data_IF_226972667582
#
_entry.id   IF_226972667582
#
_cell.length_a   1.000
_cell.length_b   1.000
_cell.length_c   1.000
_cell.angle_alpha   90.00
_cell.angle_beta   90.00
_cell.angle_gamma   90.00
#
_symmetry.space_group_name_H-M   'P 1'
#
loop_
_entity.id
_entity.type
_entity.pdbx_description
1 polymer ?
#
# COMPACT_ATOMS: atom_id res chain seq x y z
N UNK A 1 2.18 -26.21 22.14
CA UNK A 1 1.42 -25.78 21.41
C UNK A 1 0.99 -27.46 20.71
N UNK A 2 -0.20 -26.68 19.82
CA UNK A 2 -0.60 -28.11 19.30
C UNK A 2 -0.63 -27.66 18.02
N UNK A 3 -0.78 -28.32 16.79
CA UNK A 3 -1.34 -28.56 15.03
C UNK A 3 0.02 -27.61 14.68
N UNK A 4 0.99 -27.31 14.97
CA UNK A 4 2.20 -26.85 14.54
C UNK A 4 2.72 -27.91 13.30
N UNK A 5 3.06 -26.83 12.21
CA UNK A 5 4.16 -27.42 11.07
C UNK A 5 5.46 -26.46 10.86
N UNK A 6 6.67 -27.07 11.13
CA UNK A 6 7.64 -26.38 11.07
C UNK A 6 8.72 -26.91 10.24
N UNK A 7 9.17 -26.76 9.29
CA UNK A 7 9.99 -27.57 8.11
C UNK A 7 11.97 -26.42 8.12
N UNK A 8 12.25 -26.87 8.30
CA UNK A 8 13.78 -26.28 8.21
C UNK A 8 14.55 -25.69 9.44
N UNK A 9 15.40 -25.73 9.34
CA UNK A 9 16.39 -25.36 10.40
C UNK A 9 15.88 -24.09 11.33
N UNK A 10 15.69 -24.97 12.07
CA UNK A 10 15.53 -24.06 13.68
C UNK A 10 14.15 -22.85 13.17
N UNK A 11 13.19 -23.70 12.24
CA UNK A 11 12.04 -23.09 12.39
C UNK A 11 10.88 -23.29 13.66
N UNK A 12 10.61 -22.52 14.10
CA UNK A 12 9.57 -22.61 15.54
C UNK A 12 10.53 -22.81 16.75
N UNK A 13 11.52 -22.54 16.53
CA UNK A 13 12.35 -23.33 17.54
C UNK A 13 12.07 -22.64 18.95
N UNK A 14 11.79 -21.24 19.49
CA UNK A 14 11.38 -21.01 20.73
C UNK A 14 9.96 -21.52 21.03
N UNK A 15 9.16 -22.01 20.15
CA UNK A 15 7.53 -22.71 20.46
C UNK A 15 7.18 -22.86 21.78
N UNK A 16 6.62 -22.44 22.44
CA UNK A 16 6.80 -22.78 23.98
C UNK A 16 5.31 -23.33 24.16
N UNK A 17 3.56 -22.45 23.74
CA UNK A 17 2.88 -22.73 23.89
C UNK A 17 1.55 -22.65 22.91
N UNK A 18 2.44 -21.94 21.83
CA UNK A 18 1.77 -21.26 20.72
C UNK A 18 1.04 -22.64 18.98
N UNK A 19 0.58 -22.36 19.19
CA UNK A 19 -0.59 -23.41 18.18
C UNK A 19 -0.94 -22.88 16.73
N UNK A 20 -1.26 -23.77 15.99
CA UNK A 20 -1.56 -23.39 14.55
C UNK A 20 -1.07 -23.08 13.66
N UNK A 21 0.24 -23.12 13.91
CA UNK A 21 1.35 -22.41 12.74
C UNK A 21 1.87 -22.82 12.08
N UNK A 22 1.82 -22.55 10.44
CA UNK A 22 2.82 -23.05 9.65
C UNK A 22 4.22 -22.17 9.52
N UNK A 23 5.34 -22.72 9.68
CA UNK A 23 6.96 -22.67 9.53
C UNK A 23 7.48 -23.27 8.36
N UNK A 24 7.92 -22.54 7.44
CA UNK A 24 8.55 -23.41 6.18
C UNK A 24 9.85 -22.59 5.95
N UNK A 25 11.10 -23.19 5.93
CA UNK A 25 12.37 -22.29 5.94
C UNK A 25 13.05 -21.98 7.27
N UNK A 26 14.58 -21.92 6.57
CA UNK A 26 15.67 -21.69 7.84
C UNK A 26 15.22 -20.50 8.54
N UNK A 27 15.05 -20.55 10.01
CA UNK A 27 14.42 -19.74 11.05
C UNK A 27 13.04 -18.94 10.89
N UNK A 28 12.38 -19.47 9.94
CA UNK A 28 10.85 -18.81 10.28
C UNK A 28 10.30 -19.59 11.50
N UNK A 29 9.75 -18.00 12.07
CA UNK A 29 9.21 -17.94 13.04
C UNK A 29 9.92 -18.34 14.49
N UNK A 30 11.56 -18.18 14.57
CA UNK A 30 12.38 -18.41 15.77
C UNK A 30 12.27 -18.26 16.36
N UNK A 31 11.36 -16.92 16.76
CA UNK A 31 11.29 -16.23 17.87
C UNK A 31 10.10 -16.30 18.64
N UNK A 32 9.27 -16.86 17.64
CA UNK A 32 7.25 -17.04 18.29
C UNK A 32 7.83 -18.17 19.49
N UNK A 33 7.02 -17.41 20.44
CA UNK A 33 6.54 -18.24 21.99
C UNK A 33 5.23 -18.86 21.88
N UNK A 34 4.82 -17.31 22.11
CA UNK A 34 3.33 -18.17 22.58
C UNK A 34 2.36 -17.59 21.41
N UNK A 35 2.34 -16.59 19.98
CA UNK A 35 1.98 -16.51 18.91
C UNK A 35 1.30 -17.71 18.04
N UNK A 36 -0.34 -17.11 17.54
CA UNK A 36 -1.17 -18.09 17.36
C UNK A 36 -1.46 -17.84 15.46
N UNK A 37 -1.82 -18.86 15.15
CA UNK A 37 -2.37 -19.28 13.55
C UNK A 37 -1.60 -17.97 12.67
N UNK A 38 -0.27 -18.23 13.00
CA UNK A 38 0.40 -17.83 12.10
C UNK A 38 1.28 -18.30 10.74
N UNK A 39 1.57 -18.05 9.47
CA UNK A 39 1.70 -18.34 8.02
C UNK A 39 3.06 -17.96 7.90
N UNK A 40 4.40 -18.52 8.22
CA UNK A 40 5.29 -18.03 7.69
C UNK A 40 6.08 -19.09 6.93
N UNK A 41 6.64 -18.73 5.35
CA UNK A 41 7.16 -19.53 4.51
C UNK A 41 7.98 -18.49 3.51
N UNK A 42 9.55 -19.01 4.02
CA UNK A 42 10.95 -18.58 3.84
C UNK A 42 11.93 -18.36 4.77
N UNK A 43 12.82 -18.12 4.59
CA UNK A 43 14.39 -18.35 5.01
C UNK A 43 13.90 -16.60 6.17
N UNK A 44 13.54 -16.87 7.35
CA UNK A 44 13.57 -15.45 8.39
C UNK A 44 12.24 -15.36 8.01
N UNK A 45 11.21 -15.69 7.28
CA UNK A 45 9.96 -14.77 7.73
C UNK A 45 8.93 -14.68 8.97
N UNK A 46 8.93 -14.24 8.84
CA UNK A 46 8.09 -13.29 10.61
C UNK A 46 9.18 -13.91 11.99
N UNK A 47 10.59 -13.74 11.16
CA UNK A 47 11.85 -14.02 12.19
C UNK A 47 11.52 -13.24 13.75
N UNK A 48 11.59 -12.08 14.01
CA UNK A 48 11.19 -11.76 15.53
C UNK A 48 9.51 -11.72 16.06
N UNK A 49 8.53 -12.14 15.02
CA UNK A 49 7.80 -12.37 15.72
C UNK A 49 7.42 -13.23 17.74
N UNK A 50 7.26 -12.83 18.39
CA UNK A 50 7.04 -13.24 19.81
C UNK A 50 5.46 -13.77 19.99
N UNK A 51 4.47 -12.77 20.18
CA UNK A 51 3.54 -13.22 20.52
C UNK A 51 2.31 -12.45 19.27
N UNK A 52 2.53 -11.82 18.68
CA UNK A 52 1.50 -11.56 17.38
C UNK A 52 1.31 -12.80 16.82
N UNK A 53 -0.33 -12.35 16.54
CA UNK A 53 -1.27 -13.46 16.07
C UNK A 53 -1.97 -13.31 14.61
N UNK A 54 -2.21 -14.56 13.73
CA UNK A 54 -2.81 -13.96 12.72
C UNK A 54 -1.87 -13.61 11.58
N UNK A 55 -0.81 -13.30 11.58
CA UNK A 55 0.14 -12.82 10.75
C UNK A 55 0.48 -14.02 9.20
N UNK A 56 0.40 -13.50 8.80
CA UNK A 56 0.75 -14.54 7.24
C UNK A 56 2.02 -13.69 6.31
N UNK A 57 3.12 -14.47 6.35
CA UNK A 57 4.22 -13.94 5.55
C UNK A 57 5.19 -14.79 4.55
N UNK A 58 5.21 -14.25 3.25
CA UNK A 58 5.40 -15.14 2.57
C UNK A 58 6.53 -14.48 1.56
N UNK A 59 8.18 -15.27 1.72
CA UNK A 59 9.44 -14.21 1.01
C UNK A 59 10.48 -14.72 1.93
N UNK A 60 11.35 -14.67 1.70
CA UNK A 60 13.00 -14.41 2.28
C UNK A 60 13.04 -13.26 3.06
N UNK A 61 12.64 -13.01 4.14
CA UNK A 61 12.97 -11.85 5.42
C UNK A 61 11.05 -11.29 5.32
N UNK A 62 10.05 -11.70 4.74
CA UNK A 62 8.61 -11.29 4.71
C UNK A 62 8.60 -10.89 6.35
N UNK A 63 7.84 -9.74 6.57
CA UNK A 63 7.30 -9.72 7.74
C UNK A 63 8.39 -9.76 8.56
N UNK A 64 9.97 -9.82 8.95
CA UNK A 64 10.95 -10.23 9.91
C UNK A 64 11.11 -9.27 10.91
N UNK A 65 10.36 -7.83 10.67
CA UNK A 65 10.38 -6.94 12.16
C UNK A 65 9.39 -7.43 12.66
N UNK A 66 8.37 -7.61 12.46
CA UNK A 66 7.55 -7.82 13.08
C UNK A 66 7.54 -8.26 14.77
N UNK A 67 7.00 -8.14 15.95
CA UNK A 67 7.36 -8.62 16.97
C UNK A 67 6.06 -8.83 18.03
N UNK A 68 4.98 -7.94 17.75
CA UNK A 68 3.71 -8.13 18.34
C UNK A 68 2.66 -8.19 17.56
N UNK A 69 2.23 -7.32 16.98
CA UNK A 69 2.22 -6.80 15.23
C UNK A 69 0.88 -7.68 15.03
N UNK A 70 -0.90 -7.70 14.91
CA UNK A 70 -1.54 -8.78 14.45
C UNK A 70 -2.33 -8.42 13.24
N UNK A 71 -2.71 -9.82 12.72
CA UNK A 71 -3.20 -9.35 11.09
C UNK A 71 -3.04 -8.92 10.29
N UNK A 72 -1.41 -9.32 10.22
CA UNK A 72 -0.96 -8.50 9.07
C UNK A 72 -0.83 -9.59 7.77
N UNK A 73 -0.46 -9.18 6.53
CA UNK A 73 -0.08 -10.40 5.33
C UNK A 73 1.17 -9.03 5.05
N UNK A 74 2.46 -10.05 4.56
CA UNK A 74 3.56 -9.76 3.71
C UNK A 74 3.46 -10.94 2.73
N UNK A 75 3.86 -10.48 1.46
CA UNK A 75 4.19 -11.46 0.25
C UNK A 75 5.10 -10.53 -0.20
N UNK A 76 6.21 -11.34 -0.20
CA UNK A 76 7.42 -11.08 -1.45
C UNK A 76 8.47 -10.40 0.03
N UNK A 77 9.35 -10.81 -1.03
CA UNK A 77 10.57 -10.88 -0.13
C UNK A 77 10.82 -9.39 0.48
N UNK A 78 11.64 -9.02 1.74
CA UNK A 78 11.95 -8.08 2.82
C UNK A 78 10.67 -6.89 3.26
N UNK A 79 9.47 -7.42 2.46
CA UNK A 79 8.32 -6.65 2.87
C UNK A 79 7.93 -6.78 4.80
N UNK A 80 7.69 -5.32 5.41
CA UNK A 80 7.66 -5.43 6.51
C UNK A 80 6.89 -4.36 6.80
N UNK A 81 6.28 -4.26 8.32
CA UNK A 81 5.63 -2.94 8.76
C UNK A 81 6.34 -1.74 9.01
N UNK A 82 6.20 -0.47 8.98
CA UNK A 82 6.76 0.90 9.48
C UNK A 82 7.05 0.54 11.07
N UNK A 83 5.91 -0.02 11.62
CA UNK A 83 6.97 -0.18 13.40
C UNK A 83 6.03 -1.61 13.61
N UNK A 84 7.37 -2.26 14.23
CA UNK A 84 6.98 -3.46 15.01
C UNK A 84 6.06 -4.22 15.23
N UNK A 85 5.04 -3.38 16.37
CA UNK A 85 4.05 -3.77 16.81
C UNK A 85 2.53 -3.11 15.65
N UNK A 86 2.29 -2.55 14.28
CA UNK A 86 1.54 -2.73 13.58
C UNK A 86 0.62 -3.93 13.19
N UNK A 87 -0.81 -3.57 13.35
CA UNK A 87 -1.89 -4.30 12.99
C UNK A 87 -2.67 -4.34 11.80
N UNK A 88 -3.01 -4.99 10.67
CA UNK A 88 -4.15 -5.11 9.85
C UNK A 88 -3.05 -4.12 8.90
N UNK A 89 -1.22 -4.60 8.74
CA UNK A 89 -0.48 -4.25 7.40
C UNK A 89 -1.03 -5.52 6.59
N UNK A 90 -1.45 -4.79 5.13
CA UNK A 90 -1.04 -5.96 3.71
C UNK A 90 0.16 -4.95 3.36
N UNK A 91 0.71 -5.63 2.84
CA UNK A 91 2.47 -5.13 2.12
C UNK A 91 2.73 -6.50 1.47
N UNK A 92 2.49 -5.86 0.12
CA UNK A 92 3.25 -6.93 -1.45
C UNK A 92 4.05 -6.28 -1.84
N UNK A 93 4.78 -6.40 -2.46
CA UNK A 93 6.24 -6.63 -3.05
C UNK A 93 7.56 -7.13 -3.11
N UNK A 94 8.19 -5.84 -3.14
CA UNK A 94 10.06 -5.87 -2.86
C UNK A 94 10.49 -5.10 -2.49
N UNK A 95 11.09 -5.36 -0.81
CA UNK A 95 11.50 -4.27 0.20
C UNK A 95 10.76 -3.43 0.39
N UNK A 96 9.18 -3.34 0.18
CA UNK A 96 8.24 -2.62 0.99
C UNK A 96 7.95 -2.46 2.28
N UNK A 97 7.77 -1.41 3.06
CA UNK A 97 7.16 -0.75 4.29
C UNK A 97 5.86 -0.19 4.55
N UNK A 98 4.93 -1.33 5.08
CA UNK A 98 3.47 -0.92 4.69
C UNK A 98 3.50 -0.55 6.38
N UNK A 99 2.26 0.94 6.42
CA UNK A 99 1.73 1.22 7.54
C UNK A 99 0.26 0.37 8.04
N UNK A 100 0.10 0.42 9.63
CA UNK A 100 -0.94 0.02 9.97
C UNK A 100 -2.09 0.49 9.62
N UNK A 101 -2.91 -0.46 9.12
CA UNK A 101 -4.61 -0.19 8.65
C UNK A 101 -4.64 -0.03 7.26
N UNK A 102 -3.37 -0.13 6.46
CA UNK A 102 -2.90 -0.21 5.29
C UNK A 102 -2.77 -1.01 4.59
N UNK A 103 -3.06 -0.99 2.95
CA UNK A 103 -2.49 -1.82 1.88
C UNK A 103 -2.11 -0.85 0.86
N UNK A 104 -0.20 -1.23 1.20
CA UNK A 104 1.12 -1.14 0.19
C UNK A 104 1.50 -2.39 -1.17
N UNK A 105 1.63 -1.51 -1.80
CA UNK A 105 1.77 -2.57 -2.80
C UNK A 105 3.33 -1.65 -3.52
N UNK A 106 4.26 -2.37 -3.98
CA UNK A 106 5.54 -1.45 -4.43
C UNK A 106 7.07 -2.35 -4.50
N UNK A 107 7.79 -1.90 -5.01
CA UNK A 107 8.96 -1.83 -4.87
C UNK A 107 10.11 -0.97 -4.21
N UNK A 108 10.73 -1.04 -3.12
CA UNK A 108 11.84 -0.32 -2.82
C UNK A 108 12.00 1.48 -2.78
N UNK A 109 10.57 1.91 -1.70
CA UNK A 109 9.67 2.94 -1.95
C UNK A 109 9.66 3.95 -3.12
N UNK A 110 9.17 2.71 -4.47
CA UNK A 110 8.45 3.05 -5.19
C UNK A 110 6.88 2.31 -5.15
N UNK A 111 6.45 2.91 -4.09
CA UNK A 111 4.98 2.67 -3.73
C UNK A 111 3.50 3.22 -3.76
N UNK A 112 2.76 2.77 -3.83
CA UNK A 112 1.28 2.86 -3.92
C UNK A 112 0.53 2.44 -2.94
N UNK A 113 -0.07 3.01 -1.62
CA UNK A 113 -1.38 2.84 -0.57
C UNK A 113 -2.55 2.88 -0.56
N UNK A 114 -3.57 2.05 0.14
CA UNK A 114 -5.06 2.92 0.35
C UNK A 114 -4.81 2.73 2.07
N UNK A 115 -5.35 3.31 2.73
CA UNK A 115 -6.23 3.06 3.96
C UNK A 115 -7.59 2.31 3.91
N UNK A 116 -7.31 1.40 4.91
CA UNK A 116 -8.40 0.39 5.04
C UNK A 116 -10.31 1.27 4.76
N UNK A 117 -10.90 0.52 4.16
CA UNK A 117 -11.90 1.30 4.14
C UNK A 117 -12.23 2.78 3.35
N UNK A 118 -11.21 3.18 2.36
CA UNK A 118 -11.02 4.32 1.56
C UNK A 118 -10.79 3.58 0.31
N UNK A 119 -11.63 4.01 -1.32
CA UNK A 119 -11.59 3.28 -2.17
C UNK A 119 -10.64 4.27 -3.04
N UNK A 120 -9.79 5.08 -2.66
CA UNK A 120 -8.66 5.27 -3.70
C UNK A 120 -7.16 5.22 -3.08
N UNK A 121 -6.41 4.55 -4.11
CA UNK A 121 -5.04 4.69 -4.03
C UNK A 121 -4.48 5.72 -4.35
N UNK A 122 -3.71 5.74 -3.25
CA UNK A 122 -2.59 7.14 -3.01
C UNK A 122 -0.84 6.98 -3.88
N UNK A 123 -0.73 8.02 -3.89
CA UNK A 123 1.09 7.59 -4.09
C UNK A 123 1.51 8.09 -2.65
N UNK A 124 2.65 7.40 -2.10
CA UNK A 124 3.23 7.83 -0.97
C UNK A 124 4.31 8.91 -1.35
N UNK A 125 3.31 10.34 -0.65
CA UNK A 125 4.15 11.55 -0.84
C UNK A 125 5.02 12.12 -0.17
N UNK A 126 6.48 11.46 0.08
CA UNK A 126 7.34 11.86 1.28
C UNK A 126 8.04 13.16 0.81
N UNK A 127 8.43 13.72 1.90
CA UNK A 127 9.29 14.81 1.51
C UNK A 127 11.01 14.27 1.37
N UNK A 128 10.98 13.09 1.34
CA UNK A 128 12.68 12.23 1.37
C UNK A 128 12.55 11.84 0.09
N UNK A 129 11.46 11.90 -0.95
CA UNK A 129 11.38 11.64 -2.29
C UNK A 129 11.48 13.08 -2.98
N UNK A 130 11.49 14.03 -2.50
CA UNK A 130 11.30 15.30 -2.84
C UNK A 130 12.76 16.44 -3.12
N UNK A 131 13.00 17.19 -3.89
CA UNK A 131 14.43 17.28 -3.70
C UNK A 131 14.11 19.29 -4.16
N UNK A 132 14.90 19.85 -3.18
CA UNK A 132 14.86 21.35 -3.43
C UNK A 132 13.30 21.57 -2.98
N UNK A 133 12.92 21.24 -1.92
CA UNK A 133 11.89 22.36 -1.53
C UNK A 133 11.97 23.42 -0.94
N UNK A 134 11.51 24.66 -1.36
CA UNK A 134 11.15 25.62 -1.17
C UNK A 134 9.79 26.16 -0.90
N UNK A 135 9.79 27.26 0.18
CA UNK A 135 8.56 28.17 0.05
C UNK A 135 7.66 28.44 -1.42
N UNK A 136 6.57 28.06 -1.60
CA UNK A 136 6.57 28.66 -2.86
C UNK A 136 6.40 30.25 -3.16
N UNK A 137 7.02 31.54 -3.76
CA UNK A 137 6.62 32.57 -3.85
C UNK A 137 4.91 32.99 -5.01
N UNK A 138 4.67 31.76 -5.52
CA UNK A 138 3.01 31.99 -5.74
C UNK A 138 1.70 32.83 -5.07
N UNK A 139 1.63 33.56 -5.01
CA UNK A 139 0.98 34.11 -3.99
C UNK A 139 -0.71 34.18 -4.71
N UNK A 140 -1.33 35.10 -3.96
CA UNK A 140 -3.00 35.20 -4.43
C UNK A 140 -3.04 35.60 -5.75
N UNK A 141 -1.79 35.99 -6.77
CA UNK A 141 -1.52 36.05 -8.27
C UNK A 141 -2.43 34.24 -8.97
N UNK A 142 -1.79 33.17 -8.24
CA UNK A 142 -1.85 32.12 -9.02
C UNK A 142 -3.25 31.37 -8.20
N UNK A 143 -3.62 32.13 -6.84
CA UNK A 143 -4.72 31.50 -6.12
C UNK A 143 -6.15 32.17 -7.20
N UNK A 144 -6.34 33.30 -7.64
CA UNK A 144 -6.97 34.06 -8.49
C UNK A 144 -6.99 33.31 -9.86
N UNK A 145 -6.04 32.97 -10.08
CA UNK A 145 -6.11 32.51 -11.78
C UNK A 145 -6.90 31.32 -11.76
N UNK A 146 -6.59 30.15 -10.71
CA UNK A 146 -7.22 28.95 -10.46
C UNK A 146 -8.82 29.06 -10.93
N UNK A 147 -9.24 28.86 -11.68
CA UNK A 147 -10.79 28.78 -11.86
C UNK A 147 -11.52 27.44 -11.74
N UNK A 148 -12.10 27.05 -10.54
CA UNK A 148 -13.12 25.82 -9.85
C UNK A 148 -14.35 26.16 -11.61
N UNK A 149 -14.55 25.14 -11.85
CA UNK A 149 -15.52 24.71 -12.97
C UNK A 149 -16.77 23.64 -12.43
N UNK A 150 -17.97 23.80 -12.95
CA UNK A 150 -18.70 22.77 -13.13
C UNK A 150 -18.67 22.08 -14.04
N UNK A 151 -18.93 20.80 -14.48
CA UNK A 151 -19.35 20.13 -15.91
C UNK A 151 -19.90 18.81 -15.62
N UNK A 152 -20.39 18.37 -16.97
CA UNK A 152 -20.24 16.86 -16.92
C UNK A 152 -19.62 16.07 -17.68
N UNK A 153 -19.76 15.31 -17.69
CA UNK A 153 -18.86 14.29 -18.11
C UNK A 153 -19.34 13.80 -19.88
N UNK A 154 -18.70 14.07 -20.76
CA UNK A 154 -19.08 13.90 -22.29
C UNK A 154 -19.51 12.23 -22.08
N UNK A 155 -20.12 11.92 -23.36
CA UNK A 155 -20.87 10.53 -23.59
C UNK A 155 -19.81 9.68 -24.17
N UNK A 156 -19.69 8.63 -24.32
CA UNK A 156 -18.49 7.82 -24.92
C UNK A 156 -18.29 7.88 -26.29
N UNK A 157 -19.44 8.75 -27.02
CA UNK A 157 -19.16 8.90 -28.21
C UNK A 157 -19.19 10.52 -28.79
N UNK A 158 -19.02 10.95 -27.54
CA UNK A 158 -18.39 12.22 -27.70
C UNK A 158 -16.45 12.77 -27.47
N UNK A 159 -16.10 11.21 -26.91
CA UNK A 159 -14.81 11.83 -26.65
C UNK A 159 -14.27 11.69 -27.90
N UNK A 160 -12.80 11.67 -28.16
CA UNK A 160 -12.18 12.27 -28.95
C UNK A 160 -12.04 10.60 -30.19
N UNK A 161 -11.52 9.80 -30.92
CA UNK A 161 -11.39 8.25 -31.42
C UNK A 161 -10.33 7.89 -31.19
N UNK A 162 -9.20 9.04 -30.91
CA UNK A 162 -7.94 8.20 -30.33
C UNK A 162 -7.90 7.83 -29.04
N UNK A 163 -9.19 8.10 -27.84
CA UNK A 163 -9.19 7.70 -26.44
C UNK A 163 -9.51 6.37 -26.84
N UNK A 164 -8.80 5.35 -25.36
CA UNK A 164 -9.23 3.91 -25.44
C UNK A 164 -11.12 3.65 -25.49
N UNK A 165 -11.42 4.74 -24.14
CA UNK A 165 -13.09 4.60 -24.09
C UNK A 165 -13.87 5.18 -25.10
N UNK A 166 -13.44 5.60 -26.48
CA UNK A 166 -14.51 5.65 -27.44
C UNK A 166 -15.06 4.96 -27.69
N UNK A 167 -16.20 5.10 -28.25
CA UNK A 167 -17.26 4.20 -28.78
C UNK A 167 -18.24 4.67 -29.76
N UNK A 168 -18.03 4.65 -30.88
CA UNK A 168 -18.86 5.37 -31.98
C UNK A 168 -20.40 5.16 -31.91
N UNK A 169 -21.18 6.32 -31.58
CA UNK A 169 -22.68 6.49 -31.68
C UNK A 169 -23.65 5.87 -30.44
N UNK A 170 -22.07 6.06 -29.47
CA UNK A 170 -22.56 5.64 -27.85
C UNK A 170 -23.05 7.15 -27.22
N UNK A 171 -24.23 6.77 -26.33
CA UNK A 171 -25.03 7.34 -25.20
C UNK A 171 -24.59 7.38 -24.13
N UNK A 172 -23.55 6.55 -23.52
CA UNK A 172 -23.39 5.78 -22.58
C UNK A 172 -22.43 7.07 -21.98
N UNK A 173 -22.51 7.45 -20.72
CA UNK A 173 -21.64 8.83 -20.32
C UNK A 173 -20.50 8.13 -19.64
N UNK A 174 -19.14 8.39 -20.10
CA UNK A 174 -17.68 8.27 -19.53
C UNK A 174 -17.41 8.01 -17.69
N UNK A 175 -18.01 8.50 -17.20
CA UNK A 175 -18.08 8.06 -15.42
C UNK A 175 -19.77 8.71 -14.76
N UNK A 176 -20.10 9.38 -14.98
CA UNK A 176 -21.54 9.99 -14.22
C UNK A 176 -22.38 10.68 -14.99
N UNK A 177 -23.65 11.00 -14.80
CA UNK A 177 -24.16 11.88 -15.53
C UNK A 177 -24.45 13.19 -14.72
N UNK A 178 -23.98 12.96 -13.34
CA UNK A 178 -24.50 13.99 -12.15
C UNK A 178 -23.39 15.62 -12.44
N UNK A 179 -23.63 16.58 -12.37
CA UNK A 179 -22.67 17.99 -12.10
C UNK A 179 -21.50 18.10 -11.32
N UNK A 180 -20.37 18.22 -11.55
CA UNK A 180 -19.44 17.64 -11.02
C UNK A 180 -18.49 18.93 -10.85
N UNK A 181 -17.90 19.24 -9.75
CA UNK A 181 -16.95 20.05 -9.67
C UNK A 181 -15.85 20.10 -9.78
N UNK A 182 -14.78 20.87 -10.19
CA UNK A 182 -12.87 20.33 -10.14
C UNK A 182 -12.63 21.94 -11.25
N UNK A 183 -11.26 21.44 -11.30
CA UNK A 183 -10.53 22.05 -11.96
C UNK A 183 -10.38 21.50 -13.58
N UNK A 184 -9.84 22.05 -14.76
CA UNK A 184 -9.57 21.39 -15.98
C UNK A 184 -8.12 22.00 -15.90
N UNK A 185 -7.54 20.71 -16.17
CA UNK A 185 -5.70 20.35 -15.79
C UNK A 185 -5.12 21.71 -16.83
N UNK A 186 -5.68 21.83 -17.77
CA UNK A 186 -4.83 22.58 -18.55
C UNK A 186 -4.94 24.16 -18.20
N UNK A 187 -5.88 24.21 -17.48
CA UNK A 187 -6.39 25.57 -16.82
C UNK A 187 -5.31 25.70 -15.49
N UNK A 188 -5.02 24.99 -14.79
CA UNK A 188 -4.24 24.84 -13.64
C UNK A 188 -2.93 25.44 -14.54
N UNK A 189 -2.40 23.79 -15.27
CA UNK A 189 -1.09 24.56 -16.19
C UNK A 189 -0.71 25.84 -16.25
N UNK A 190 -1.77 26.35 -16.96
CA UNK A 190 -1.64 27.44 -17.63
C UNK A 190 -1.40 28.87 -16.68
N UNK A 191 -1.90 28.88 -15.46
CA UNK A 191 -1.86 29.58 -14.53
C UNK A 191 -1.06 29.44 -13.33
N UNK A 192 -0.12 28.17 -13.38
CA UNK A 192 1.33 27.64 -13.24
C UNK A 192 2.07 28.53 -13.93
N UNK A 193 2.03 28.15 -15.27
CA UNK A 193 3.27 28.68 -15.90
C UNK A 193 3.00 30.35 -16.33
N UNK A 194 2.08 30.91 -16.22
CA UNK A 194 2.16 32.33 -15.96
C UNK A 194 2.44 33.26 -14.62
N UNK A 195 2.52 32.27 -13.74
CA UNK A 195 3.29 32.67 -12.13
C UNK A 195 4.43 32.30 -12.15
N UNK A 196 5.23 31.92 -13.16
CA UNK A 196 6.77 31.39 -12.84
C UNK A 196 7.30 32.24 -13.25
#
# INVERSE_FOLDING_TARGET
>A
GASNTAVGTAALASNTTASNNTAVGTSALISSTTGTDLVAVGRNALLANTNGIGNTAIGDHAGYTVTTGDYNTFLGKSTRPSSAGDDNCNVIGYNVSGAQGYTTIGISGDDIRAAHGNVTWATVSDERYKKDIVDSEAGLSLINALRPRTFKYKTLGELPETFTAYKEGSTEVFKNSDTNHGFIAQEVKAAIDADS
#
